data_IF_607830407202
#
_entry.id   IF_607830407202
#
_cell.length_a   1.000
_cell.length_b   1.000
_cell.length_c   1.000
_cell.angle_alpha   90.00
_cell.angle_beta   90.00
_cell.angle_gamma   90.00
#
_symmetry.space_group_name_H-M   'P 1'
#
loop_
_entity.id
_entity.type
_entity.pdbx_description
1 polymer ?
#
# COMPACT_ATOMS: atom_id res chain seq x y z
N UNK A 1 42.45 2.68 74.40
CA UNK A 1 43.13 3.54 73.36
C UNK A 1 43.38 3.16 72.10
N UNK A 2 42.37 3.62 71.05
CA UNK A 2 42.61 3.31 69.45
C UNK A 2 42.19 1.95 68.80
N UNK A 3 41.47 1.25 68.77
CA UNK A 3 41.13 0.15 67.94
C UNK A 3 40.77 0.51 66.40
N UNK A 4 42.25 0.27 65.59
CA UNK A 4 41.84 0.58 64.51
C UNK A 4 40.82 -0.31 63.73
N UNK A 5 40.12 0.02 62.81
CA UNK A 5 39.21 -0.74 61.61
C UNK A 5 39.77 -1.16 60.73
N UNK A 6 39.68 -2.44 60.30
CA UNK A 6 40.22 -3.16 59.28
C UNK A 6 40.04 -2.52 57.77
N UNK A 7 40.40 -2.10 56.34
CA UNK A 7 40.15 -1.93 55.48
C UNK A 7 39.41 -3.04 54.91
N UNK A 8 38.20 -2.39 54.79
CA UNK A 8 37.01 -3.57 53.77
C UNK A 8 37.27 -2.87 52.38
N UNK A 9 37.90 -4.05 51.38
CA UNK A 9 38.11 -3.80 50.31
C UNK A 9 36.86 -2.90 49.20
N UNK A 10 36.59 -2.33 48.62
CA UNK A 10 35.17 -1.99 47.43
C UNK A 10 34.95 -3.19 46.86
N UNK A 11 34.17 -3.44 46.89
CA UNK A 11 33.31 -4.24 45.35
C UNK A 11 33.79 -4.01 44.36
N UNK A 12 34.50 -4.03 43.14
CA UNK A 12 34.32 -3.45 42.19
C UNK A 12 32.94 -3.44 41.26
N UNK A 13 32.50 -2.39 40.92
CA UNK A 13 31.55 -2.32 40.30
C UNK A 13 31.94 -3.07 38.97
N UNK A 14 31.07 -3.91 39.02
CA UNK A 14 31.14 -4.71 37.42
C UNK A 14 30.27 -3.54 36.82
N UNK A 15 30.76 -2.62 36.24
CA UNK A 15 29.68 -1.94 34.83
C UNK A 15 29.58 -3.11 33.87
N UNK A 16 28.13 -4.11 34.45
CA UNK A 16 27.56 -4.40 33.02
C UNK A 16 27.06 -3.42 32.12
N UNK A 17 27.26 -3.45 30.87
CA UNK A 17 26.82 -2.34 29.87
C UNK A 17 25.58 -3.53 29.95
N UNK A 18 24.55 -2.52 30.00
CA UNK A 18 22.81 -2.63 29.76
C UNK A 18 23.17 -2.40 28.37
N UNK A 19 23.18 -3.87 27.46
CA UNK A 19 22.89 -4.03 25.98
C UNK A 19 21.44 -3.21 26.19
N UNK A 20 21.43 -2.20 25.72
CA UNK A 20 19.99 -0.99 24.84
C UNK A 20 19.45 -2.31 23.93
N UNK A 21 18.03 -2.78 24.47
CA UNK A 21 17.53 -3.10 23.60
C UNK A 21 17.10 -2.83 22.49
N UNK A 22 17.59 -3.71 21.29
CA UNK A 22 16.83 -3.10 20.07
C UNK A 22 15.85 -3.12 19.79
N UNK A 23 15.76 -1.59 19.39
CA UNK A 23 14.32 -0.91 19.52
C UNK A 23 12.91 -1.89 19.67
N UNK A 24 12.37 -1.98 20.38
CA UNK A 24 11.19 -3.15 20.41
C UNK A 24 9.97 -2.11 19.43
N UNK A 25 9.39 -3.22 18.72
CA UNK A 25 8.45 -2.19 17.90
C UNK A 25 7.34 -1.87 18.69
N UNK A 26 7.09 -0.88 18.24
CA UNK A 26 5.48 -0.15 19.50
C UNK A 26 4.04 -0.07 18.50
N UNK A 27 3.34 -0.82 19.38
CA UNK A 27 1.75 -1.11 19.28
C UNK A 27 1.14 0.38 18.80
N UNK A 28 0.08 0.05 18.37
CA UNK A 28 -0.37 1.44 17.48
C UNK A 28 -1.07 1.83 18.74
N UNK A 29 -1.67 3.48 18.82
CA UNK A 29 -2.52 3.97 20.28
C UNK A 29 -3.97 3.55 19.89
N UNK A 30 -5.37 3.27 20.65
CA UNK A 30 -6.32 3.70 19.89
C UNK A 30 -7.12 4.78 18.96
N UNK A 31 -6.31 6.14 19.42
CA UNK A 31 -6.44 7.24 18.45
C UNK A 31 -5.88 7.00 17.58
N UNK A 32 -4.49 6.42 16.96
CA UNK A 32 -3.91 6.33 15.73
C UNK A 32 -5.17 5.44 15.04
N UNK A 33 -5.20 3.99 15.79
CA UNK A 33 -6.39 3.12 15.12
C UNK A 33 -7.76 4.12 14.66
N UNK A 34 -8.56 4.71 15.12
CA UNK A 34 -9.05 5.78 14.54
C UNK A 34 -8.97 6.87 13.73
N UNK A 35 -7.54 7.15 13.68
CA UNK A 35 -7.23 8.24 12.43
C UNK A 35 -7.20 7.48 11.00
N UNK A 36 -6.61 5.94 11.99
CA UNK A 36 -6.19 4.69 10.55
C UNK A 36 -7.90 4.45 9.41
N UNK A 37 -8.67 4.24 10.63
CA UNK A 37 -9.96 3.49 10.32
C UNK A 37 -10.94 4.66 9.67
N UNK A 38 -10.88 6.30 9.72
CA UNK A 38 -11.45 7.36 9.36
C UNK A 38 -10.80 7.59 8.37
N UNK A 39 -9.33 7.53 8.06
CA UNK A 39 -8.74 8.30 6.87
C UNK A 39 -9.29 7.16 5.41
N UNK A 40 -9.16 5.68 5.98
CA UNK A 40 -9.36 4.23 5.15
C UNK A 40 -10.88 4.42 4.93
N UNK A 41 -11.53 4.93 5.40
CA UNK A 41 -13.08 4.94 5.69
C UNK A 41 -13.58 6.37 4.99
N UNK A 42 -13.07 7.36 4.80
CA UNK A 42 -13.02 8.35 3.80
C UNK A 42 -12.74 7.63 1.82
N UNK A 43 -11.54 6.71 1.97
CA UNK A 43 -11.11 6.08 0.75
C UNK A 43 -12.03 5.47 0.52
N UNK A 44 -12.64 4.56 1.07
CA UNK A 44 -14.11 3.65 0.59
C UNK A 44 -14.98 4.67 0.44
N UNK A 45 -15.27 5.28 0.86
CA UNK A 45 -16.45 6.23 0.41
C UNK A 45 -16.13 6.74 -1.20
N UNK A 46 -15.10 7.10 -1.38
CA UNK A 46 -14.62 7.89 -2.39
C UNK A 46 -14.27 6.92 -3.54
N UNK A 47 -13.66 5.37 -2.97
CA UNK A 47 -14.01 4.47 -3.95
C UNK A 47 -14.93 3.66 -4.43
N UNK A 48 -16.28 3.36 -3.60
CA UNK A 48 -17.67 3.42 -3.72
C UNK A 48 -18.07 4.54 -5.14
N UNK A 49 -17.64 5.78 -4.69
CA UNK A 49 -18.06 6.79 -5.91
C UNK A 49 -17.39 6.60 -7.61
N UNK A 50 -16.18 6.47 -7.13
CA UNK A 50 -15.65 6.19 -8.41
C UNK A 50 -16.03 5.40 -9.25
N UNK A 51 -16.57 4.01 -8.73
CA UNK A 51 -17.05 3.07 -9.47
C UNK A 51 -18.12 3.35 -10.63
N UNK A 52 -19.37 3.77 -9.92
CA UNK A 52 -20.39 4.65 -11.47
C UNK A 52 -19.74 5.40 -12.23
N UNK A 53 -19.01 6.35 -11.72
CA UNK A 53 -18.22 7.59 -12.47
C UNK A 53 -16.81 7.18 -13.99
N UNK A 54 -16.53 5.99 -13.33
CA UNK A 54 -15.15 5.48 -14.06
C UNK A 54 -16.08 4.48 -14.93
N UNK A 55 -16.80 3.65 -14.58
CA UNK A 55 -17.97 2.77 -15.56
C UNK A 55 -18.57 3.77 -16.65
N UNK A 56 -18.89 4.73 -16.22
CA UNK A 56 -19.92 5.33 -16.62
C UNK A 56 -18.96 6.33 -18.06
N UNK A 57 -17.76 6.86 -17.55
CA UNK A 57 -16.93 7.48 -18.52
C UNK A 57 -16.48 6.32 -19.69
N UNK A 58 -16.18 5.77 -19.04
CA UNK A 58 -15.65 4.20 -19.88
C UNK A 58 -16.54 3.42 -21.09
N UNK A 59 -17.79 3.31 -20.66
CA UNK A 59 -19.07 3.28 -21.63
C UNK A 59 -19.01 4.41 -22.47
N UNK A 60 -19.12 5.25 -22.28
CA UNK A 60 -19.39 6.54 -23.19
C UNK A 60 -18.07 6.45 -24.09
N UNK A 61 -17.17 5.63 -24.20
CA UNK A 61 -16.14 5.85 -25.41
C UNK A 61 -16.31 4.38 -25.87
N UNK A 62 -17.09 3.50 -25.73
CA UNK A 62 -17.59 2.41 -26.79
C UNK A 62 -16.75 1.06 -26.54
N UNK A 63 -15.63 0.96 -25.52
CA UNK A 63 -14.92 -0.25 -25.31
C UNK A 63 -15.28 -0.84 -23.69
N UNK A 64 -16.35 -2.15 -24.28
CA UNK A 64 -16.03 -3.00 -23.57
C UNK A 64 -15.41 -3.16 -22.54
N UNK A 65 -13.98 -3.43 -22.99
CA UNK A 65 -12.48 -3.82 -22.51
C UNK A 65 -12.10 -2.30 -21.57
N UNK A 66 -12.41 -1.57 -22.05
CA UNK A 66 -12.20 -0.14 -20.82
C UNK A 66 -12.93 -0.39 -19.49
N UNK A 67 -14.08 -0.54 -19.48
CA UNK A 67 -15.05 -0.87 -18.76
C UNK A 67 -15.20 -1.93 -17.33
N UNK A 68 -13.89 -3.14 -18.10
CA UNK A 68 -13.99 -4.33 -17.33
C UNK A 68 -12.31 -3.27 -16.73
N UNK A 69 -11.65 -2.64 -17.08
CA UNK A 69 -10.69 -2.09 -16.73
C UNK A 69 -10.89 -1.23 -15.81
N UNK A 70 -11.77 -0.64 -15.78
CA UNK A 70 -12.06 0.95 -14.93
C UNK A 70 -13.16 0.02 -13.79
N UNK A 71 -13.69 -0.99 -13.90
CA UNK A 71 -14.44 -1.43 -12.62
C UNK A 71 -13.35 -2.66 -12.35
N UNK A 72 -12.55 -3.17 -12.46
CA UNK A 72 -11.14 -3.90 -11.71
C UNK A 72 -10.37 -2.55 -10.66
N UNK A 73 -10.26 -1.39 -11.42
CA UNK A 73 -9.64 -0.39 -10.68
C UNK A 73 -10.28 -0.45 -9.49
N UNK A 74 -11.29 0.27 -9.91
CA UNK A 74 -12.68 0.41 -8.52
C UNK A 74 -12.68 -0.44 -7.73
N UNK A 75 -13.19 -1.57 -8.04
CA UNK A 75 -13.36 -2.52 -7.20
C UNK A 75 -12.42 -2.81 -6.45
N UNK A 76 -11.47 -3.11 -6.84
CA UNK A 76 -10.12 -3.78 -5.97
C UNK A 76 -9.71 -2.46 -4.91
N UNK A 77 -9.76 -1.28 -5.02
CA UNK A 77 -10.12 0.51 -4.19
C UNK A 77 -10.71 0.31 -3.16
N UNK A 78 -12.14 -0.36 -3.79
CA UNK A 78 -13.25 -0.39 -2.69
C UNK A 78 -12.76 -1.68 -1.74
N UNK A 79 -12.23 -2.98 -2.34
CA UNK A 79 -11.71 -4.05 -1.68
C UNK A 79 -10.75 -3.82 -0.43
N UNK A 80 -9.68 -3.00 -0.48
CA UNK A 80 -8.51 -2.31 -0.32
C UNK A 80 -8.80 -1.60 0.63
N UNK A 81 -9.82 -0.43 0.92
CA UNK A 81 -10.05 0.42 1.96
C UNK A 81 -11.46 -0.12 2.56
N UNK A 82 -12.23 -0.48 2.29
CA UNK A 82 -13.55 -1.14 3.31
C UNK A 82 -12.16 -2.56 4.25
N UNK A 83 -11.43 -3.47 3.76
CA UNK A 83 -10.86 -4.21 4.31
C UNK A 83 -9.83 -3.64 5.50
N UNK A 84 -9.35 -2.60 4.94
CA UNK A 84 -8.57 -1.63 6.01
C UNK A 84 -9.44 -1.01 7.01
N UNK A 85 -10.26 -0.43 6.86
CA UNK A 85 -11.11 0.31 7.78
C UNK A 85 -11.64 -0.56 8.50
N UNK A 86 -11.61 -2.06 8.30
CA UNK A 86 -12.34 -2.63 9.12
C UNK A 86 -11.75 -3.64 10.01
N UNK A 87 -10.11 -3.60 9.44
CA UNK A 87 -8.88 -3.92 10.10
C UNK A 87 -8.73 -3.05 11.77
N UNK A 88 -8.77 -1.46 11.01
CA UNK A 88 -8.62 -0.49 12.15
C UNK A 88 -9.78 -0.20 12.84
N UNK A 89 -10.88 -0.49 12.71
CA UNK A 89 -11.60 -0.55 13.63
C UNK A 89 -12.35 -2.12 14.40
N UNK A 90 -10.87 -2.77 14.20
CA UNK A 90 -11.64 -4.00 15.17
C UNK A 90 -10.66 -4.40 16.48
N UNK A 91 -11.37 -4.81 17.59
CA UNK A 91 -10.71 -4.78 18.69
C UNK A 91 -9.30 -5.83 18.65
N UNK A 92 -8.47 -5.62 19.64
CA UNK A 92 -7.64 -7.00 18.86
C UNK A 92 -8.09 -7.98 19.36
N UNK A 93 -7.78 -9.09 18.62
CA UNK A 93 -8.04 -10.48 18.81
C UNK A 93 -8.07 -11.24 17.78
N UNK A 94 -8.52 -12.44 17.37
CA UNK A 94 -8.45 -13.40 16.02
C UNK A 94 -9.07 -12.31 14.91
N UNK A 95 -9.96 -11.81 15.01
CA UNK A 95 -10.30 -11.20 14.13
C UNK A 95 -9.36 -9.90 13.42
N UNK A 96 -8.65 -9.05 14.49
CA UNK A 96 -8.09 -8.23 13.53
C UNK A 96 -6.51 -9.08 13.55
N UNK A 97 -6.07 -9.78 13.76
CA UNK A 97 -4.99 -10.79 13.29
C UNK A 97 -5.16 -11.14 11.87
N UNK A 98 -6.56 -11.52 11.43
CA UNK A 98 -6.78 -11.77 9.93
C UNK A 98 -7.10 -11.16 9.19
N UNK A 99 -7.47 -9.87 10.03
CA UNK A 99 -8.05 -8.79 8.91
C UNK A 99 -6.75 -7.77 8.37
N UNK A 100 -5.38 -8.12 9.94
CA UNK A 100 -4.22 -7.53 9.37
C UNK A 100 -3.59 -8.07 7.86
N UNK A 101 -3.86 -9.77 7.50
CA UNK A 101 -3.20 -10.14 6.63
C UNK A 101 -4.37 -10.05 5.53
N UNK A 102 -5.30 -9.94 5.62
CA UNK A 102 -6.21 -9.41 4.49
C UNK A 102 -6.10 -7.98 4.11
N UNK A 103 -5.72 -7.26 4.97
CA UNK A 103 -5.25 -5.62 4.73
C UNK A 103 -4.26 -5.69 3.64
N UNK A 104 -3.06 -5.91 4.67
CA UNK A 104 -1.43 -6.39 3.45
C UNK A 104 -1.63 -6.77 2.72
N UNK A 105 -2.67 -7.94 2.25
CA UNK A 105 -2.98 -9.02 1.25
C UNK A 105 -3.92 -8.16 -0.38
N UNK A 106 -4.68 -6.96 0.08
CA UNK A 106 -5.20 -6.15 -0.40
C UNK A 106 -4.56 -5.64 -1.52
N UNK A 107 -3.25 -4.83 -0.10
CA UNK A 107 -2.36 -4.15 -1.53
C UNK A 107 -1.41 -4.42 -2.51
N UNK A 108 -1.55 -5.98 -2.88
CA UNK A 108 -1.22 -6.68 -3.99
C UNK A 108 -2.13 -6.65 -4.98
N UNK A 109 -3.43 -6.87 -4.65
CA UNK A 109 -4.56 -6.91 -5.30
C UNK A 109 -4.63 -5.24 -5.78
N UNK A 110 -4.88 -4.70 -5.10
CA UNK A 110 -5.19 -3.02 -5.96
C UNK A 110 -3.84 -2.68 -6.73
N UNK A 111 -2.90 -3.09 -6.14
CA UNK A 111 -1.57 -2.84 -7.16
C UNK A 111 -1.73 -3.46 -8.31
N UNK A 112 -2.53 -4.77 -8.74
CA UNK A 112 -2.73 -5.21 -9.86
C UNK A 112 -4.01 -4.43 -10.58
N UNK A 113 -5.04 -4.41 -9.49
CA UNK A 113 -6.30 -3.59 -10.12
C UNK A 113 -6.16 -2.03 -10.70
N UNK A 114 -5.02 -1.20 -10.40
CA UNK A 114 -4.46 0.01 -11.07
C UNK A 114 -4.04 0.05 -12.05
N UNK A 115 -3.25 -1.39 -12.65
CA UNK A 115 -2.73 -1.40 -14.19
C UNK A 115 -3.67 -1.50 -14.94
N UNK A 116 -5.24 -2.53 -14.63
CA UNK A 116 -6.18 -3.13 -15.69
C UNK A 116 -6.85 -1.56 -16.07
N UNK A 117 -7.02 -0.47 -15.74
CA UNK A 117 -7.60 0.35 -17.32
C UNK A 117 -6.78 0.86 -18.06
N UNK A 118 -5.10 0.75 -18.22
CA UNK A 118 -4.16 1.43 -18.56
C UNK A 118 -4.03 -0.06 -19.69
N UNK A 119 -4.13 -1.13 -19.17
CA UNK A 119 -3.47 -2.82 -20.34
C UNK A 119 -4.86 -2.67 -21.03
N UNK A 120 -6.19 -2.63 -21.00
CA UNK A 120 -7.20 -2.73 -21.39
C UNK A 120 -7.64 -1.37 -22.31
N UNK A 121 -7.07 -0.63 -22.10
CA UNK A 121 -7.14 0.83 -22.45
C UNK A 121 -6.00 1.07 -23.85
N UNK A 122 -4.87 1.65 -22.84
CA UNK A 122 -4.07 2.58 -23.69
C UNK A 122 -2.62 1.48 -23.96
N UNK A 123 -2.47 -0.17 -23.55
CA UNK A 123 -1.61 -0.35 -24.27
C UNK A 123 -1.87 -1.71 -24.87
N UNK A 124 -3.16 -1.94 -25.27
CA UNK A 124 -3.79 -3.33 -25.80
C UNK A 124 -2.73 -3.72 -26.55
N UNK A 125 -2.83 -5.20 -27.02
CA UNK A 125 -2.07 -6.00 -27.64
C UNK A 125 -0.96 -6.83 -26.87
N UNK A 126 0.09 -7.43 -27.41
CA UNK A 126 1.20 -7.76 -26.95
C UNK A 126 1.84 -7.05 -25.53
N UNK A 127 1.79 -5.90 -25.73
CA UNK A 127 2.07 -5.06 -24.32
C UNK A 127 1.41 -5.47 -22.88
N UNK A 128 -0.01 -5.16 -23.34
CA UNK A 128 -1.10 -5.09 -22.45
C UNK A 128 -1.40 -6.67 -21.86
N UNK A 129 -1.27 -7.82 -22.67
CA UNK A 129 -1.36 -9.00 -22.19
C UNK A 129 -0.07 -9.87 -21.85
N UNK A 130 1.47 -8.94 -22.03
CA UNK A 130 2.32 -9.22 -21.18
C UNK A 130 2.06 -8.96 -19.89
N UNK A 131 2.15 -7.52 -19.39
CA UNK A 131 2.26 -6.81 -18.20
C UNK A 131 1.14 -7.14 -17.74
N UNK A 132 0.02 -7.29 -18.28
CA UNK A 132 -1.39 -8.32 -17.51
C UNK A 132 -0.90 -9.62 -16.68
N UNK A 133 -0.44 -10.20 -17.61
CA UNK A 133 0.00 -11.87 -16.98
C UNK A 133 1.03 -11.39 -15.78
N UNK A 134 2.09 -10.87 -15.79
CA UNK A 134 2.99 -10.68 -14.99
C UNK A 134 2.37 -10.20 -13.41
N UNK A 135 1.66 -8.94 -13.75
CA UNK A 135 1.06 -7.99 -13.08
C UNK A 135 0.58 -8.90 -12.11
N UNK A 136 -0.45 -9.97 -12.51
CA UNK A 136 -1.85 -10.76 -12.09
C UNK A 136 -0.90 -11.89 -11.32
N UNK A 137 -0.08 -12.39 -11.80
CA UNK A 137 1.04 -13.80 -11.57
C UNK A 137 1.42 -12.89 -10.36
N UNK A 138 2.27 -11.64 -10.10
CA UNK A 138 2.80 -11.43 -8.69
C UNK A 138 1.81 -11.11 -7.72
N UNK A 139 0.97 -10.54 -8.57
CA UNK A 139 0.01 -10.13 -7.01
C UNK A 139 -0.99 -11.84 -6.40
N UNK A 140 -0.52 -12.38 -7.67
CA UNK A 140 -1.54 -13.56 -6.96
C UNK A 140 -0.13 -14.31 -6.12
N UNK A 141 0.70 -14.23 -6.47
CA UNK A 141 1.61 -15.03 -5.42
C UNK A 141 1.87 -14.07 -4.35
N UNK A 142 1.67 -12.48 -4.20
CA UNK A 142 1.80 -11.79 -3.06
C UNK A 142 0.74 -11.61 -2.26
N UNK A 143 0.01 -12.14 -2.82
CA UNK A 143 -1.49 -12.42 -1.64
C UNK A 143 -1.29 -13.93 -1.27
N UNK A 144 -0.86 -14.71 -1.85
CA UNK A 144 -1.34 -16.40 -1.15
C UNK A 144 0.04 -16.15 0.12
N UNK A 145 1.01 -15.41 -0.67
CA UNK A 145 2.56 -15.65 0.65
C UNK A 145 1.79 -14.65 1.52
N UNK A 146 1.13 -13.62 1.75
CA UNK A 146 0.71 -12.98 2.92
C UNK A 146 -0.37 -13.35 3.65
N UNK A 147 -1.09 -14.61 2.60
CA UNK A 147 -2.16 -14.88 3.93
C UNK A 147 -1.71 -16.24 4.61
N UNK A 148 -0.68 -16.64 3.66
CA UNK A 148 0.12 -18.04 4.62
C UNK A 148 1.24 -17.89 5.71
N UNK A 149 0.98 -16.51 5.90
CA UNK A 149 2.39 -15.90 6.79
C UNK A 149 3.56 -15.97 6.67
N UNK A 150 3.98 -15.88 4.79
CA UNK A 150 5.60 -16.21 4.35
C UNK A 150 5.93 -15.08 4.47
N UNK A 151 5.50 -13.60 4.38
CA UNK A 151 5.92 -12.24 4.05
C UNK A 151 6.05 -11.77 5.26
N UNK A 152 6.72 -12.12 6.68
CA UNK A 152 6.47 -11.28 7.62
C UNK A 152 7.42 -10.02 8.08
N UNK A 153 8.37 -10.10 7.22
CA UNK A 153 9.25 -9.21 7.49
C UNK A 153 8.95 -7.89 6.46
N UNK A 154 8.78 -6.68 7.44
CA UNK A 154 8.17 -5.68 6.58
C UNK A 154 9.22 -5.45 5.49
N UNK A 155 10.79 -5.11 5.14
CA UNK A 155 11.17 -4.44 4.17
C UNK A 155 10.88 -5.75 2.90
N UNK A 156 10.98 -6.76 2.92
CA UNK A 156 10.64 -7.70 1.96
C UNK A 156 8.97 -7.38 1.64
N UNK A 157 8.43 -7.22 2.15
CA UNK A 157 6.88 -6.68 2.09
C UNK A 157 6.89 -6.00 1.17
N UNK A 158 7.38 -4.43 1.67
CA UNK A 158 6.93 -3.25 0.91
C UNK A 158 8.03 -2.97 -0.12
N UNK A 159 9.12 -3.71 -0.18
CA UNK A 159 9.75 -4.11 -1.53
C UNK A 159 9.25 -4.54 -2.45
N UNK A 160 8.43 -5.38 -2.47
CA UNK A 160 7.58 -5.83 -3.19
C UNK A 160 6.70 -5.52 -3.38
N UNK A 161 5.71 -4.62 -2.94
CA UNK A 161 5.11 -3.55 -3.43
C UNK A 161 5.81 -2.32 -4.43
N UNK A 162 7.13 -1.86 -3.60
CA UNK A 162 7.52 -0.78 -4.82
C UNK A 162 7.21 -1.13 -6.03
N UNK A 163 8.12 -2.45 -6.19
CA UNK A 163 9.20 -3.55 -7.24
C UNK A 163 7.80 -3.54 -8.54
N UNK A 164 6.47 -4.08 -7.43
CA UNK A 164 4.83 -4.36 -8.37
C UNK A 164 4.65 -3.04 -9.18
N UNK A 165 4.43 -1.99 -8.26
CA UNK A 165 3.95 -0.87 -8.62
C UNK A 165 5.37 0.07 -9.72
N UNK A 166 6.49 -0.22 -9.93
CA UNK A 166 7.03 0.21 -11.00
C UNK A 166 7.74 -0.47 -11.81
N UNK A 167 6.72 -1.82 -11.98
CA UNK A 167 6.43 -2.68 -12.94
C UNK A 167 6.19 -1.80 -14.70
N UNK A 168 5.13 -0.95 -14.54
CA UNK A 168 4.63 0.22 -15.73
C UNK A 168 5.88 0.46 -16.41
N UNK A 169 6.94 1.04 -15.75
CA UNK A 169 8.29 1.13 -16.25
C UNK A 169 8.91 0.17 -18.00
N UNK A 170 8.29 -1.22 -17.41
CA UNK A 170 8.25 -2.07 -19.04
C UNK A 170 7.73 -1.19 -19.82
N UNK A 171 6.61 -1.05 -19.81
CA UNK A 171 6.09 -0.44 -20.64
C UNK A 171 6.02 1.03 -20.97
N UNK A 172 7.03 1.67 -20.37
CA UNK A 172 7.13 3.25 -20.13
C UNK A 172 7.30 3.84 -22.05
N UNK A 173 8.09 3.18 -23.05
CA UNK A 173 7.85 3.90 -24.21
C UNK A 173 6.36 4.02 -24.51
N UNK A 174 5.90 2.53 -24.83
CA UNK A 174 4.39 2.56 -25.53
C UNK A 174 3.41 3.69 -24.45
N UNK A 175 3.40 3.74 -23.29
CA UNK A 175 2.83 4.73 -22.89
C UNK A 175 2.91 6.04 -23.07
N UNK A 176 4.34 6.55 -23.04
CA UNK A 176 4.70 7.87 -23.49
C UNK A 176 4.17 7.65 -25.32
N UNK A 177 3.95 7.34 -26.21
CA UNK A 177 3.73 7.10 -27.53
C UNK A 177 1.95 7.41 -27.27
N UNK A 178 1.08 6.88 -26.40
CA UNK A 178 -0.15 6.49 -26.93
C UNK A 178 -0.91 7.38 -25.68
N UNK A 179 -0.17 7.85 -24.62
CA UNK A 179 -0.88 8.59 -24.03
C UNK A 179 -0.83 9.99 -23.32
N UNK A 180 -1.70 10.84 -23.13
CA UNK A 180 -1.08 12.43 -23.28
C UNK A 180 -0.12 12.56 -21.96
N UNK A 181 0.47 13.65 -22.16
CA UNK A 181 1.14 14.12 -21.17
C UNK A 181 1.04 14.44 -20.05
N UNK A 182 -0.12 14.82 -19.98
CA UNK A 182 -1.34 15.41 -18.94
C UNK A 182 -1.57 13.56 -17.64
N UNK A 183 -1.83 12.90 -18.44
CA UNK A 183 -2.10 11.33 -18.19
C UNK A 183 -1.07 10.46 -17.52
N UNK A 184 0.25 10.59 -18.38
CA UNK A 184 1.59 10.46 -17.87
C UNK A 184 1.71 11.55 -16.59
N UNK A 185 1.12 12.66 -16.41
CA UNK A 185 2.04 13.44 -15.31
C UNK A 185 0.83 12.85 -13.73
N UNK A 186 0.52 12.43 -14.31
CA UNK A 186 -1.31 11.79 -13.47
C UNK A 186 -0.34 10.80 -12.59
N UNK A 187 0.20 9.52 -13.88
CA UNK A 187 0.48 8.78 -12.73
C UNK A 187 2.19 8.57 -12.99
N UNK A 188 2.81 9.44 -12.71
CA UNK A 188 4.10 9.78 -12.01
C UNK A 188 4.18 10.26 -10.73
N UNK A 189 2.84 11.43 -10.88
CA UNK A 189 2.73 11.80 -9.29
C UNK A 189 1.75 10.83 -8.37
N UNK A 190 1.07 10.04 -9.36
CA UNK A 190 0.26 8.57 -7.87
C UNK A 190 1.78 7.70 -7.78
N UNK A 191 2.41 7.50 -8.76
CA UNK A 191 3.78 6.87 -8.35
C UNK A 191 4.67 7.23 -7.33
N UNK A 192 4.90 8.43 -7.28
CA UNK A 192 5.68 9.19 -6.43
C UNK A 192 5.00 9.27 -5.23
N UNK A 193 3.25 9.32 -5.09
CA UNK A 193 3.04 9.08 -3.51
C UNK A 193 2.96 8.18 -3.23
N UNK A 194 2.67 6.84 -3.82
CA UNK A 194 2.42 5.65 -3.47
C UNK A 194 4.29 5.15 -2.61
N UNK A 195 5.43 5.66 -3.30
CA UNK A 195 6.71 5.47 -3.10
C UNK A 195 6.94 6.32 -1.71
N UNK A 196 6.71 7.62 -1.95
CA UNK A 196 6.69 8.10 -0.49
C UNK A 196 6.09 7.90 0.49
N UNK A 197 5.12 7.48 0.51
CA UNK A 197 4.27 6.32 1.76
C UNK A 197 4.66 5.30 1.70
N UNK A 198 5.06 4.16 0.61
CA UNK A 198 5.93 3.24 1.08
C UNK A 198 7.36 3.29 1.82
N UNK A 199 7.99 4.45 1.57
CA UNK A 199 9.31 4.84 2.91
C UNK A 199 8.28 5.41 4.32
N UNK A 200 7.23 5.94 4.19
CA UNK A 200 6.91 6.36 5.70
C UNK A 200 6.42 5.02 6.01
N UNK A 201 5.70 3.99 5.33
CA UNK A 201 5.35 2.92 6.23
C UNK A 201 6.78 2.07 6.80
N UNK A 202 7.76 2.23 6.16
CA UNK A 202 9.21 1.52 6.80
C UNK A 202 9.05 1.98 8.46
N UNK A 203 8.37 3.11 8.76
CA UNK A 203 8.44 3.81 10.09
C UNK A 203 7.28 3.43 10.98
N UNK A 204 6.40 2.90 10.52
CA UNK A 204 5.03 3.01 11.14
C UNK A 204 5.27 2.38 12.12
N UNK A 205 5.72 1.58 13.10
CA UNK A 205 5.95 0.55 13.44
C UNK A 205 7.10 1.57 14.75
N UNK A 206 7.70 2.54 14.41
CA UNK A 206 8.48 3.56 15.36
C UNK A 206 8.37 4.48 15.72
N UNK A 207 7.24 5.62 14.53
CA UNK A 207 6.72 6.76 14.64
C UNK A 207 5.07 6.84 15.01
N UNK A 208 5.06 7.99 15.61
CA UNK A 208 3.43 7.72 15.81
C UNK A 208 2.78 8.27 15.05
N UNK A 209 1.85 8.29 14.81
CA UNK A 209 0.48 8.35 13.33
C UNK A 209 1.60 8.16 11.76
N UNK A 210 2.63 7.85 12.04
CA UNK A 210 3.39 6.66 10.67
C UNK A 210 2.44 6.45 9.60
N UNK A 211 2.14 5.50 10.25
CA UNK A 211 0.55 4.46 9.37
C UNK A 211 -0.34 5.13 8.89
N UNK A 212 -1.08 6.65 9.70
CA UNK A 212 -1.98 7.31 9.32
C UNK A 212 -1.43 8.11 8.39
N UNK A 213 -0.13 9.01 8.25
CA UNK A 213 0.50 9.77 7.36
C UNK A 213 0.54 8.93 5.71
N UNK A 214 1.20 7.34 6.08
CA UNK A 214 0.79 6.01 4.64
C UNK A 214 -0.10 6.36 4.38
N UNK A 215 -1.41 6.62 5.14
CA UNK A 215 -3.07 6.14 3.93
C UNK A 215 -3.21 7.80 3.56
N UNK A 216 -2.70 8.92 4.01
CA UNK A 216 -3.21 9.56 3.18
C UNK A 216 -2.06 9.96 1.53
N UNK A 217 -0.80 9.34 2.02
CA UNK A 217 -0.22 9.13 0.35
C UNK A 217 -0.68 7.95 -0.03
N UNK A 218 -1.41 6.86 0.22
CA UNK A 218 -2.03 6.16 -0.43
C UNK A 218 -3.47 6.50 -1.15
N UNK A 219 -4.31 7.70 -0.64
CA UNK A 219 -5.17 8.54 -1.04
C UNK A 219 -4.92 9.24 -2.02
N UNK A 220 -4.22 10.21 -1.65
CA UNK A 220 -3.01 10.79 -2.58
C UNK A 220 -2.94 10.42 -4.03
N UNK A 221 -2.16 8.96 -4.06
CA UNK A 221 -1.94 8.01 -5.15
C UNK A 221 -2.76 7.67 -5.84
N UNK A 222 -3.60 7.26 -5.13
CA UNK A 222 -5.48 6.45 -5.88
C UNK A 222 -6.03 7.75 -6.31
N UNK A 223 -5.98 8.65 -5.91
CA UNK A 223 -6.98 9.78 -6.64
C UNK A 223 -6.01 10.34 -7.97
N UNK A 224 -4.98 10.49 -7.77
CA UNK A 224 -3.76 10.69 -8.94
C UNK A 224 -4.25 9.30 -10.34
N UNK A 225 -4.07 8.30 -9.87
CA UNK A 225 -4.92 7.39 -10.80
C UNK A 225 -5.95 7.14 -11.11
N UNK A 226 -7.32 7.80 -9.90
CA UNK A 226 -8.66 8.02 -10.66
C UNK A 226 -8.60 8.69 -11.69
N UNK A 227 -8.14 10.24 -11.30
CA UNK A 227 -8.20 11.27 -12.79
C UNK A 227 -7.28 10.68 -13.98
N UNK A 228 -6.20 9.81 -13.61
CA UNK A 228 -5.87 9.35 -14.68
C UNK A 228 -6.32 8.45 -15.81
N UNK A 229 -7.13 7.46 -15.27
CA UNK A 229 -8.13 6.59 -15.32
C UNK A 229 -9.37 7.38 -16.54
N UNK A 230 -10.29 8.20 -15.10
CA UNK A 230 -10.91 8.78 -16.03
C UNK A 230 -11.02 9.60 -17.07
N UNK A 231 -9.55 10.58 -17.52
CA UNK A 231 -9.67 11.62 -18.45
C UNK A 231 -8.24 10.65 -19.49
N UNK A 232 -7.75 9.73 -19.03
CA UNK A 232 -6.64 9.25 -19.95
C UNK A 232 -6.60 7.99 -20.31
N UNK A 233 -7.61 7.18 -19.53
CA UNK A 233 -7.08 5.37 -19.65
C UNK A 233 -8.28 4.77 -20.65
N UNK A 234 -8.14 5.70 -21.66
CA UNK A 234 -9.13 5.51 -22.93
C UNK A 234 -8.45 6.02 -23.98
N UNK A 235 -7.57 4.81 -25.05
CA UNK A 235 -7.13 4.85 -26.27
C UNK A 235 -7.78 5.25 -27.07
#
# INVERSE_FOLDING_TARGET
MTNSPPLQLQPALSTAAKKTPASAARDQTAMEELFNALSHGLGLLLAIASLPILVYSAAQKGQAAAVVGASLFAGTAIVLYLISTLYHALPIGRAKAWFNRLDHAAIYLFIAGSYMPFLFGVLRGPWGWTLFGAITAAAVLGVSAKLFNRLQHPLWSTGLYVAMGWMALMAAVPLYERMSSAGLAWLVAGGLFYTAGAVVFLFDNKVRYAHSVWHLFVLAGSTCHFFAVLWHAHG
#
